data_IF_186265149095
#
_entry.id   IF_186265149095
#
_cell.length_a   1.000
_cell.length_b   1.000
_cell.length_c   1.000
_cell.angle_alpha   90.00
_cell.angle_beta   90.00
_cell.angle_gamma   90.00
#
_symmetry.space_group_name_H-M   'P 1'
#
loop_
_entity.id
_entity.type
_entity.pdbx_description
1 polymer ?
#
# COMPACT_ATOMS: atom_id res chain seq x y z
N UNK A 1 -16.68 2.40 -2.37
CA UNK A 1 -16.14 1.38 -1.83
C UNK A 1 -14.67 1.77 -1.98
N UNK A 2 -13.75 1.49 -0.93
CA UNK A 2 -12.14 2.24 -0.83
C UNK A 2 -11.70 1.67 -1.64
N UNK A 3 -10.86 1.82 -2.51
CA UNK A 3 -9.62 1.83 -3.24
C UNK A 3 -8.43 1.37 -2.87
N UNK A 4 -8.25 1.49 -1.44
CA UNK A 4 -7.06 1.67 -0.38
C UNK A 4 -6.33 0.08 -0.44
N UNK A 5 -5.63 0.21 -0.73
CA UNK A 5 -4.33 -0.92 -1.27
C UNK A 5 -3.03 -0.81 -0.49
N UNK A 6 -2.53 -2.21 -0.16
CA UNK A 6 -0.80 -2.11 0.11
C UNK A 6 -0.62 -2.65 -1.30
N UNK A 7 0.69 -2.25 -1.98
CA UNK A 7 0.95 -2.72 -2.85
C UNK A 7 2.42 -2.71 -3.02
N UNK A 8 2.61 -4.10 -3.22
CA UNK A 8 4.23 -4.87 -3.72
C UNK A 8 4.69 -4.35 -4.80
N UNK A 9 5.89 -3.35 -4.88
CA UNK A 9 6.30 -3.30 -6.61
C UNK A 9 7.92 -3.86 -6.60
N UNK A 10 8.17 -4.26 -7.66
CA UNK A 10 9.61 -4.35 -8.19
C UNK A 10 10.78 -3.93 -7.34
N UNK A 11 11.60 -4.89 -7.10
CA UNK A 11 13.06 -4.34 -6.22
C UNK A 11 12.88 -4.17 -4.48
N UNK A 12 11.29 -4.86 -4.46
CA UNK A 12 10.98 -4.47 -2.90
C UNK A 12 10.25 -3.32 -2.20
N UNK A 13 9.90 -2.63 -3.29
CA UNK A 13 9.50 -1.38 -3.14
C UNK A 13 7.91 -1.89 -2.33
N UNK A 14 7.40 -1.34 -0.88
CA UNK A 14 5.84 -1.62 -0.69
C UNK A 14 5.61 -0.34 -0.36
N UNK A 15 4.44 -0.25 -0.61
CA UNK A 15 3.26 1.40 -0.40
C UNK A 15 1.83 0.55 0.16
N UNK A 16 1.58 1.99 0.75
CA UNK A 16 -0.17 1.83 0.61
C UNK A 16 -0.95 3.15 0.58
N UNK A 17 -2.09 2.82 -0.19
CA UNK A 17 -2.78 4.27 0.06
C UNK A 17 -4.06 3.91 -1.52
N UNK A 18 -4.60 4.84 -2.07
CA UNK A 18 -5.66 4.76 -2.54
C UNK A 18 -4.86 4.62 -4.09
N UNK A 19 -5.47 3.31 -4.45
CA UNK A 19 -4.76 2.90 -6.12
C UNK A 19 -5.92 3.24 -6.71
N UNK A 20 -5.24 4.21 -7.84
CA UNK A 20 -6.16 4.61 -9.18
C UNK A 20 -5.87 3.76 -10.39
N UNK A 21 -6.40 3.11 -10.73
CA UNK A 21 -6.35 2.43 -12.35
C UNK A 21 -6.85 3.00 -13.27
N UNK A 22 -7.23 4.47 -13.40
CA UNK A 22 -8.47 4.74 -14.13
C UNK A 22 -7.66 4.96 -15.74
N UNK A 23 -6.30 5.41 -15.53
CA UNK A 23 -5.60 6.38 -16.54
C UNK A 23 -4.01 4.76 -16.87
N UNK A 24 -5.19 3.31 -16.77
CA UNK A 24 -4.08 2.44 -16.84
C UNK A 24 -3.51 2.46 -18.44
N UNK A 25 -2.59 1.74 -18.41
CA UNK A 25 -1.95 0.79 -17.84
C UNK A 25 -0.65 1.46 -16.66
N UNK A 26 -0.51 2.98 -16.76
CA UNK A 26 -0.36 3.75 -15.65
C UNK A 26 -1.13 4.04 -14.41
N UNK A 27 -0.01 3.47 -13.22
CA UNK A 27 -1.12 3.58 -11.84
C UNK A 27 -0.60 4.49 -10.89
N UNK A 28 -1.85 5.11 -10.56
CA UNK A 28 -1.32 6.21 -9.13
C UNK A 28 -1.47 5.51 -7.68
N UNK A 29 -1.11 6.14 -6.98
CA UNK A 29 -1.01 5.44 -5.68
C UNK A 29 -1.06 7.23 -4.67
N UNK A 30 -2.52 7.01 -4.20
CA UNK A 30 -2.50 8.66 -3.56
C UNK A 30 -2.85 8.59 -2.36
N UNK A 31 -2.50 9.88 -1.65
CA UNK A 31 -2.45 9.54 -0.31
C UNK A 31 -1.25 8.62 -0.08
N UNK A 32 0.08 8.25 -0.32
CA UNK A 32 0.64 7.18 -0.17
C UNK A 32 1.63 7.27 1.33
N UNK A 33 1.87 5.93 1.30
CA UNK A 33 3.36 6.13 2.36
C UNK A 33 4.21 5.01 1.55
N UNK A 34 4.88 4.80 1.86
CA UNK A 34 5.89 3.78 1.66
C UNK A 34 6.23 2.97 3.14
N UNK A 35 5.90 1.91 3.30
CA UNK A 35 5.80 1.31 4.22
C UNK A 35 7.41 0.55 4.59
N UNK A 36 8.58 1.17 5.48
CA UNK A 36 9.85 1.39 5.58
C UNK A 36 9.59 -0.30 6.43
N UNK A 37 9.15 -0.30 7.75
CA UNK A 37 9.22 -1.45 8.24
C UNK A 37 8.10 -2.25 8.49
N UNK A 38 7.68 -3.20 8.19
CA UNK A 38 6.15 -3.84 8.59
C UNK A 38 5.85 -3.95 10.10
N UNK A 39 6.85 -4.40 10.38
CA UNK A 39 6.16 -4.37 12.17
C UNK A 39 5.25 -5.75 12.92
N UNK A 40 4.98 -6.77 11.53
CA UNK A 40 4.48 -7.37 11.72
C UNK A 40 4.90 -8.87 12.01
N UNK A 41 4.09 -10.11 12.65
CA UNK A 41 4.87 -11.18 12.76
C UNK A 41 4.34 -12.07 11.50
N UNK A 42 2.97 -11.90 10.63
CA UNK A 42 2.65 -13.04 9.77
C UNK A 42 2.84 -12.01 8.70
N UNK A 43 3.46 -10.81 8.68
CA UNK A 43 3.92 -10.19 7.16
C UNK A 43 2.33 -9.20 6.94
N UNK A 44 2.77 -9.17 5.54
CA UNK A 44 1.80 -8.10 4.83
C UNK A 44 0.51 -7.82 4.89
N UNK A 45 -0.32 -9.61 5.00
CA UNK A 45 -1.56 -9.90 4.88
C UNK A 45 -2.15 -9.35 6.14
N UNK A 46 -1.46 -9.61 7.28
CA UNK A 46 -1.64 -9.31 8.58
C UNK A 46 -1.43 -7.38 8.42
N UNK A 47 -0.65 -7.35 8.21
CA UNK A 47 -0.72 -5.53 8.15
C UNK A 47 -1.91 -5.20 7.21
N UNK A 48 -2.49 -5.55 6.37
CA UNK A 48 -3.84 -5.25 5.55
C UNK A 48 -5.06 -5.50 6.31
N UNK A 49 -4.98 -6.26 6.90
CA UNK A 49 -6.13 -6.79 7.79
C UNK A 49 -6.51 -5.86 9.03
N UNK A 50 -5.07 -5.89 9.93
CA UNK A 50 -5.19 -4.92 11.14
C UNK A 50 -4.88 -3.91 11.25
N UNK A 51 -4.09 -3.39 9.91
CA UNK A 51 -3.91 -1.58 9.87
C UNK A 51 -2.48 -1.86 10.89
N UNK A 52 -2.11 -0.59 10.81
CA UNK A 52 -0.74 -0.27 11.22
C UNK A 52 -0.46 -0.40 12.25
N UNK A 53 0.60 -1.61 13.13
CA UNK A 53 0.54 -1.59 14.42
C UNK A 53 1.84 -0.62 14.62
N UNK A 54 1.74 -0.95 16.34
CA UNK A 54 2.87 -0.36 16.81
C UNK A 54 4.31 -0.10 16.25
N UNK A 55 4.73 -1.14 15.90
CA UNK A 55 6.06 -0.90 15.32
C UNK A 55 6.24 -0.88 13.55
N UNK A 56 5.08 -0.81 13.09
CA UNK A 56 4.80 -0.46 11.65
C UNK A 56 5.42 0.69 11.37
N UNK A 57 6.56 1.09 10.51
CA UNK A 57 6.92 2.70 10.16
C UNK A 57 6.45 2.46 8.69
N UNK A 58 5.43 4.08 8.44
CA UNK A 58 5.34 4.55 7.55
C UNK A 58 5.49 6.09 7.21
N UNK A 59 6.14 5.86 5.87
CA UNK A 59 6.64 7.43 5.69
C UNK A 59 5.77 7.64 4.06
N UNK A 60 5.64 9.27 5.06
CA UNK A 60 4.49 9.77 3.76
C UNK A 60 5.26 9.63 2.37
N UNK A 61 4.58 9.53 1.37
CA UNK A 61 5.07 9.96 0.32
C UNK A 61 4.01 10.69 -1.26
N UNK A 62 2.99 10.69 -0.36
CA UNK A 62 2.64 11.79 -1.38
C UNK A 62 1.67 11.05 -2.58
N UNK A 63 1.86 11.52 -3.98
CA UNK A 63 1.44 10.45 -5.19
C UNK A 63 2.47 9.90 -5.37
N UNK A 64 2.28 8.67 -5.94
CA UNK A 64 2.92 8.11 -6.54
C UNK A 64 2.30 7.12 -7.81
N UNK A 65 3.16 7.29 -8.94
CA UNK A 65 3.07 7.38 -10.23
C UNK A 65 4.09 5.76 -10.62
N UNK A 66 3.35 4.93 -10.95
CA UNK A 66 4.37 3.15 -11.49
C UNK A 66 2.84 2.89 -12.66
N UNK A 67 3.78 1.87 -13.38
CA UNK A 67 3.45 1.36 -14.28
C UNK A 67 2.78 0.09 -13.92
N UNK A 68 1.60 -0.60 -14.58
CA UNK A 68 1.54 -1.84 -13.97
C UNK A 68 2.16 -3.15 -13.96
N UNK A 69 2.86 -3.07 -15.02
CA UNK A 69 3.53 -4.39 -14.64
C UNK A 69 5.02 -4.13 -13.89
N UNK A 70 5.21 -2.84 -13.03
CA UNK A 70 5.43 -2.53 -11.43
C UNK A 70 5.39 -3.57 -10.68
N UNK A 71 4.06 -3.76 -10.90
CA UNK A 71 3.32 -4.42 -9.73
C UNK A 71 3.38 -5.51 -9.54
N UNK A 72 3.70 -6.54 -8.34
CA UNK A 72 4.30 -7.82 -7.98
C UNK A 72 2.91 -8.53 -7.26
N UNK A 73 1.85 -7.49 -6.73
CA UNK A 73 0.68 -7.85 -5.77
C UNK A 73 0.78 -7.18 -4.91
N UNK A 74 -1.11 -6.83 -4.67
CA UNK A 74 -1.25 -5.85 -4.00
C UNK A 74 -2.25 -6.70 -3.01
N UNK A 75 -2.76 -5.89 -1.46
CA UNK A 75 -3.24 -6.64 -0.63
C UNK A 75 -4.73 -5.57 -0.82
N UNK A 76 -5.42 -6.14 -0.30
CA UNK A 76 -6.90 -5.52 -0.55
C UNK A 76 -7.10 -4.87 1.54
N UNK A 77 -6.88 -3.74 1.62
CA UNK A 77 -6.96 -3.40 3.39
C UNK A 77 -8.10 -3.51 3.66
N UNK A 78 -8.02 -3.37 4.89
CA UNK A 78 -9.28 -3.49 6.29
C UNK A 78 -9.43 -2.02 6.26
N UNK A 79 -10.86 -1.17 5.00
CA UNK A 79 -10.72 0.30 5.28
C UNK A 79 -11.18 0.94 6.44
N UNK A 80 -11.54 0.13 7.79
CA UNK A 80 -11.66 0.57 8.82
C UNK A 80 -10.09 0.73 10.29
N UNK A 81 -9.82 -0.24 9.55
CA UNK A 81 -7.70 -0.26 10.42
C UNK A 81 -7.22 0.58 9.90
N UNK A 82 -7.22 1.02 8.78
CA UNK A 82 -6.67 2.13 7.81
C UNK A 82 -7.19 3.51 7.71
N UNK A 83 -7.98 3.80 8.47
CA UNK A 83 -8.63 5.28 8.73
C UNK A 83 -7.61 6.03 9.49
N UNK A 84 -6.92 7.10 9.11
CA UNK A 84 -6.35 8.34 9.05
C UNK A 84 -6.70 9.44 9.49
#
# INVERSE_FOLDING_TARGET
MSNHRIVVLQRGWVAVGDLDRSAAPQLKLENASIIRRWGTTKGLGELATKGPLSETKLDPAGTLEFHELAVVTTFITDSEKWKQ
#
